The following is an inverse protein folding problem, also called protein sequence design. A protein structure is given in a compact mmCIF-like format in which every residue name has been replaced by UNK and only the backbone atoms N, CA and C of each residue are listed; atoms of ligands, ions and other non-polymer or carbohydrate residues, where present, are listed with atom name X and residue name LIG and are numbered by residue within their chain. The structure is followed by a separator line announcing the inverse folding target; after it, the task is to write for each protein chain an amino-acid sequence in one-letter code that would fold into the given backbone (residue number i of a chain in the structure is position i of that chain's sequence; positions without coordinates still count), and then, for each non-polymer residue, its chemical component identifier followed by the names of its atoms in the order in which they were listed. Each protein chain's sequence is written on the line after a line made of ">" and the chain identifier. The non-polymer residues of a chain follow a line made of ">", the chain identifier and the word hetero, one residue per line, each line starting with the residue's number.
data_IF_897812563175
#
_entry.id   IF_897812563175
#
_cell.length_a   1.000
_cell.length_b   1.000
_cell.length_c   1.000
_cell.angle_alpha   90.00
_cell.angle_beta   90.00
_cell.angle_gamma   90.00
#
_symmetry.space_group_name_H-M   'P 1'
#
loop_
_entity.id
_entity.type
_entity.pdbx_description
1 polymer ?
#
# COMPACT_ATOMS: atom_id res chain seq x y z
N UNK A 1 -10.17 35.65 -1.52
CA UNK A 1 -9.08 35.18 -1.59
C UNK A 1 -9.21 34.82 -0.70
N UNK A 2 -8.52 34.81 0.44
CA UNK A 2 -8.81 34.13 2.10
C UNK A 2 -9.57 33.44 1.98
N UNK A 3 -10.81 33.94 2.56
CA UNK A 3 -12.13 33.23 2.99
C UNK A 3 -12.21 31.90 2.18
N UNK A 4 -12.09 32.51 1.07
CA UNK A 4 -12.67 30.84 0.36
C UNK A 4 -11.63 29.82 0.18
N UNK A 5 -10.25 29.87 0.95
CA UNK A 5 -9.41 28.74 1.22
C UNK A 5 -10.00 28.55 2.48
N UNK A 6 -10.27 29.16 3.75
CA UNK A 6 -10.68 28.81 5.02
C UNK A 6 -12.03 28.07 5.44
N UNK A 7 -13.27 28.61 3.78
CA UNK A 7 -14.26 27.63 3.71
C UNK A 7 -13.46 26.36 3.34
N UNK A 8 -12.86 26.33 2.60
CA UNK A 8 -12.32 24.71 1.78
C UNK A 8 -11.34 24.32 2.38
N UNK A 9 -10.34 24.78 3.72
CA UNK A 9 -10.22 24.07 4.38
C UNK A 9 -11.29 23.34 5.37
N UNK A 10 -11.91 24.02 5.93
CA UNK A 10 -13.39 23.55 7.10
C UNK A 10 -14.28 22.59 6.41
N UNK A 11 -14.27 22.47 5.01
CA UNK A 11 -15.15 21.42 4.33
C UNK A 11 -14.61 20.34 4.14
N UNK A 12 -12.72 20.28 4.06
CA UNK A 12 -11.92 19.21 3.91
C UNK A 12 -12.11 18.54 5.14
N UNK A 13 -12.41 19.35 6.52
CA UNK A 13 -12.10 18.93 8.29
C UNK A 13 -13.64 18.33 8.51
N UNK A 14 -14.63 19.00 7.60
CA UNK A 14 -16.28 18.39 7.90
C UNK A 14 -16.39 17.34 7.00
N UNK A 15 -16.06 16.64 5.79
CA UNK A 15 -16.29 15.49 5.08
C UNK A 15 -15.68 14.11 6.01
N UNK A 16 -17.32 13.69 6.57
CA UNK A 16 -16.98 12.61 7.12
C UNK A 16 -15.98 11.82 6.36
N UNK A 17 -14.91 10.83 6.69
CA UNK A 17 -14.12 10.10 5.74
C UNK A 17 -14.46 8.65 5.92
N UNK A 18 -15.43 8.21 5.40
CA UNK A 18 -15.77 7.00 4.65
C UNK A 18 -15.02 6.65 3.57
N UNK A 19 -13.72 6.83 3.97
CA UNK A 19 -12.55 6.28 2.85
C UNK A 19 -13.12 5.30 2.66
N UNK A 20 -13.73 4.32 1.06
CA UNK A 20 -13.62 3.20 0.68
C UNK A 20 -11.87 2.45 0.84
N UNK A 21 -12.05 1.68 1.43
CA UNK A 21 -10.57 0.81 1.17
C UNK A 21 -10.23 0.00 -0.05
N UNK A 22 -9.56 -0.08 -0.44
CA UNK A 22 -9.46 -0.84 -1.76
C UNK A 22 -7.82 -1.63 -1.41
N UNK A 23 -7.76 -2.76 -1.97
CA UNK A 23 -6.64 -3.84 -1.98
C UNK A 23 -6.92 -4.98 -3.55
N UNK A 24 -5.88 -5.31 -3.87
CA UNK A 24 -5.64 -6.43 -4.40
C UNK A 24 -6.11 -7.25 -4.07
N UNK A 25 -6.45 -9.02 -4.87
CA UNK A 25 -6.60 -10.09 -3.52
C UNK A 25 -6.85 -10.82 -4.79
N UNK A 26 -6.19 -11.94 -4.30
CA UNK A 26 -6.15 -13.31 -5.07
C UNK A 26 -5.50 -14.23 -4.10
N UNK A 27 -5.25 -15.86 -4.72
CA UNK A 27 -5.02 -16.91 -4.04
C UNK A 27 -4.20 -17.59 -4.87
N UNK A 28 -2.83 -18.05 -4.05
CA UNK A 28 -1.99 -18.90 -4.70
C UNK A 28 -1.42 -18.86 -6.06
N UNK A 29 -1.32 -17.32 -6.73
CA UNK A 29 -1.04 -16.79 -7.93
C UNK A 29 0.73 -17.29 -7.76
N UNK A 30 0.86 -17.55 -9.20
CA UNK A 30 2.55 -17.90 -9.56
C UNK A 30 3.19 -16.34 -9.86
N UNK A 31 2.63 -15.65 -9.90
CA UNK A 31 3.12 -14.21 -10.15
C UNK A 31 2.25 -12.90 -9.48
N UNK A 32 3.04 -11.55 -9.85
CA UNK A 32 2.37 -10.90 -9.36
C UNK A 32 1.02 -10.16 -10.81
N UNK A 33 1.33 -10.51 -11.31
CA UNK A 33 0.69 -10.13 -12.97
C UNK A 33 -0.54 -10.30 -12.80
N UNK A 34 -0.93 -11.70 -12.55
CA UNK A 34 -1.97 -12.59 -12.37
C UNK A 34 -2.67 -12.32 -10.93
N UNK A 35 -1.98 -11.54 -10.20
CA UNK A 35 -2.99 -11.32 -8.76
C UNK A 35 -3.11 -9.64 -8.36
N UNK A 36 -3.88 -8.87 -9.76
CA UNK A 36 -4.14 -7.49 -9.99
C UNK A 36 -5.63 -7.02 -9.69
N UNK A 37 -6.32 -8.56 -9.15
CA UNK A 37 -7.55 -8.07 -8.93
C UNK A 37 -7.88 -7.20 -7.92
N UNK A 38 -8.71 -6.06 -7.98
CA UNK A 38 -9.39 -4.61 -7.26
C UNK A 38 -10.42 -5.10 -6.69
N UNK A 39 -10.28 -5.42 -5.21
CA UNK A 39 -11.66 -5.32 -4.57
C UNK A 39 -11.74 -4.17 -3.35
N UNK A 40 -13.08 -4.02 -3.21
CA UNK A 40 -13.08 -3.10 -1.93
C UNK A 40 -13.03 -4.11 -0.68
N UNK A 41 -12.63 -3.45 -0.02
CA UNK A 41 -12.49 -4.09 1.54
C UNK A 41 -13.26 -3.72 2.56
N UNK A 42 -14.15 -4.74 3.52
CA UNK A 42 -14.81 -4.62 4.40
C UNK A 42 -14.55 -3.57 5.44
N UNK A 43 -15.53 -3.08 5.86
CA UNK A 43 -15.47 -1.51 6.87
C UNK A 43 -14.25 -1.82 8.40
N UNK A 44 -14.31 -3.11 8.68
CA UNK A 44 -13.23 -3.42 9.84
C UNK A 44 -12.14 -3.82 9.27
N UNK A 45 -11.98 -3.60 7.37
CA UNK A 45 -10.34 -4.29 7.09
C UNK A 45 -9.61 -3.33 7.12
N UNK A 46 -8.41 -2.86 7.68
CA UNK A 46 -7.70 -1.84 8.17
C UNK A 46 -6.01 -1.78 6.95
N UNK A 47 -6.17 -3.43 6.78
CA UNK A 47 -4.67 -3.43 5.90
C UNK A 47 -4.92 -4.27 4.35
N UNK A 48 -4.24 -4.28 3.61
CA UNK A 48 -3.96 -4.67 2.32
C UNK A 48 -2.31 -5.94 3.09
N UNK A 49 -3.30 -7.54 3.20
CA UNK A 49 -1.80 -8.22 3.29
C UNK A 49 -1.09 -8.89 1.93
N UNK A 50 -0.15 -8.95 1.73
CA UNK A 50 0.75 -10.27 1.00
C UNK A 50 0.96 -11.08 1.15
N UNK A 51 1.02 -12.46 0.96
CA UNK A 51 1.48 -13.72 1.71
C UNK A 51 2.07 -13.77 1.00
N UNK A 52 3.90 -14.55 0.40
CA UNK A 52 4.34 -15.31 -0.05
C UNK A 52 4.80 -16.51 0.51
N UNK A 53 4.69 -17.39 -0.42
CA UNK A 53 5.49 -18.70 0.24
C UNK A 53 6.04 -19.32 -1.07
N UNK A 54 7.21 -20.15 -0.93
CA UNK A 54 8.53 -20.49 -1.61
C UNK A 54 8.50 -22.02 -1.06
N UNK A 55 8.07 -23.01 -1.60
CA UNK A 55 8.81 -24.47 -1.30
C UNK A 55 9.06 -25.08 -2.13
N UNK A 56 10.29 -25.66 -1.81
CA UNK A 56 11.48 -26.76 -2.61
C UNK A 56 12.62 -26.12 -2.58
N UNK A 57 13.39 -26.54 -3.26
CA UNK A 57 14.77 -26.31 -3.22
C UNK A 57 15.41 -25.89 -5.04
N UNK A 58 16.58 -25.13 -5.41
CA UNK A 58 16.83 -25.44 -6.46
C UNK A 58 15.87 -24.98 -7.50
N UNK A 59 15.85 -26.29 -8.90
CA UNK A 59 15.20 -25.37 -10.25
C UNK A 59 13.57 -26.03 -9.67
N UNK A 60 13.31 -26.78 -8.45
CA UNK A 60 12.07 -27.35 -8.90
C UNK A 60 11.29 -26.28 -7.22
N UNK A 61 11.63 -25.52 -7.14
CA UNK A 61 11.31 -24.14 -6.10
C UNK A 61 9.52 -23.74 -6.45
N UNK A 62 8.65 -24.05 -6.29
CA UNK A 62 7.30 -23.52 -6.12
C UNK A 62 7.26 -22.42 -5.26
N UNK A 63 7.16 -20.98 -6.25
CA UNK A 63 6.59 -19.61 -6.11
C UNK A 63 5.29 -19.11 -5.81
N UNK A 64 4.42 -18.79 -4.82
CA UNK A 64 3.03 -18.55 -4.54
C UNK A 64 2.95 -17.19 -3.64
N UNK A 65 1.64 -16.70 -4.18
CA UNK A 65 1.62 -15.09 -3.73
C UNK A 65 0.30 -15.33 -3.73
N UNK A 66 -0.22 -14.62 -2.79
CA UNK A 66 -1.83 -14.35 -1.85
C UNK A 66 -1.37 -12.68 -1.53
N UNK A 67 -2.70 -12.33 -1.97
CA UNK A 67 -3.30 -10.82 -1.48
C UNK A 67 -4.68 -11.14 -1.06
N UNK A 68 -4.99 -10.13 0.14
CA UNK A 68 -6.20 -10.21 0.81
C UNK A 68 -6.58 -8.62 0.86
N UNK A 69 -7.83 -8.33 1.81
CA UNK A 69 -7.67 -7.26 2.89
C UNK A 69 -8.06 -8.36 4.05
N UNK A 70 -7.54 -7.53 5.28
CA UNK A 70 -7.64 -7.70 6.56
C UNK A 70 -7.73 -6.93 7.86
N UNK A 71 -8.71 -7.18 8.90
CA UNK A 71 -8.66 -5.91 10.32
C UNK A 71 -7.34 -6.13 10.88
N UNK A 72 -6.61 -7.13 10.78
CA UNK A 72 -5.14 -6.73 11.74
C UNK A 72 -4.79 -7.73 11.17
N UNK A 73 -3.13 -7.24 10.92
CA UNK A 73 -2.13 -7.89 10.50
C UNK A 73 -1.06 -8.23 11.19
N UNK A 74 0.09 -9.13 11.05
CA UNK A 74 1.45 -9.20 11.46
C UNK A 74 2.15 -9.55 10.41
N UNK A 75 3.51 -8.34 10.52
CA UNK A 75 4.42 -8.92 9.53
C UNK A 75 5.20 -10.08 10.07
N UNK A 76 5.77 -10.98 9.37
CA UNK A 76 6.14 -12.06 9.55
C UNK A 76 6.93 -12.74 8.68
N UNK A 77 8.50 -13.22 8.53
CA UNK A 77 8.99 -14.18 7.90
C UNK A 77 9.77 -15.53 8.30
N UNK A 78 9.74 -16.33 7.71
CA UNK A 78 9.87 -18.02 8.30
C UNK A 78 10.94 -18.63 6.89
N UNK A 79 12.15 -18.83 7.23
CA UNK A 79 12.37 -19.96 6.15
C UNK A 79 13.37 -21.14 6.99
N UNK A 80 12.53 -22.29 6.64
CA UNK A 80 13.62 -23.49 7.17
C UNK A 80 14.40 -24.04 6.34
N UNK A 81 14.76 -23.25 5.42
CA UNK A 81 15.38 -23.97 3.81
C UNK A 81 14.46 -24.59 2.77
N UNK A 82 13.60 -25.47 3.21
CA UNK A 82 13.05 -26.25 2.26
C UNK A 82 11.43 -25.15 1.91
N UNK A 83 10.93 -24.69 2.80
CA UNK A 83 9.81 -23.08 2.91
C UNK A 83 10.07 -22.19 3.50
N UNK A 84 9.84 -21.09 2.58
CA UNK A 84 9.87 -19.54 2.82
C UNK A 84 8.25 -19.41 2.81
N UNK A 85 8.37 -18.65 4.13
CA UNK A 85 6.36 -18.02 4.13
C UNK A 85 7.21 -16.44 4.42
N UNK A 86 6.58 -15.36 3.59
CA UNK A 86 6.48 -14.17 3.97
C UNK A 86 5.03 -13.56 4.31
N UNK A 87 4.84 -12.55 4.99
CA UNK A 87 3.66 -12.24 5.18
C UNK A 87 4.22 -10.20 5.33
N UNK A 88 3.43 -9.55 4.55
CA UNK A 88 3.51 -7.91 4.76
C UNK A 88 2.61 -7.52 4.29
N UNK A 89 2.19 -6.06 5.50
CA UNK A 89 1.14 -5.86 5.70
C UNK A 89 1.42 -4.25 5.36
N UNK A 90 0.09 -3.53 4.99
CA UNK A 90 0.31 -1.93 4.61
C UNK A 90 -1.46 -1.28 4.41
N UNK A 91 -1.84 0.20 5.26
CA UNK A 91 -3.24 0.49 5.54
C UNK A 91 -3.61 1.79 4.54
N UNK A 92 -3.14 1.74 3.35
CA UNK A 92 -3.61 2.42 2.38
C UNK A 92 -3.91 1.79 0.80
N UNK A 93 -4.82 2.58 0.59
CA UNK A 93 -5.46 1.94 -0.73
C UNK A 93 -4.82 1.31 -2.07
N UNK A 94 -4.75 -0.01 -2.19
CA UNK A 94 -3.98 -0.88 -3.48
C UNK A 94 -2.29 -0.37 -3.03
N UNK A 95 -1.78 -0.33 -1.71
CA UNK A 95 -0.73 -0.47 -1.19
C UNK A 95 0.25 -1.93 -1.87
N UNK A 96 -0.62 -2.65 -1.92
CA UNK A 96 -0.25 -3.99 -2.44
C UNK A 96 0.05 -4.05 -3.78
N UNK A 97 0.10 -3.64 -4.23
CA UNK A 97 0.48 -3.59 -5.81
C UNK A 97 1.58 -4.63 -6.09
N UNK A 98 2.53 -4.63 -5.21
CA UNK A 98 3.68 -5.42 -5.62
C UNK A 98 4.14 -6.67 -4.61
N UNK A 99 4.17 -7.32 -5.28
CA UNK A 99 4.77 -8.94 -4.16
C UNK A 99 6.33 -8.54 -3.63
N UNK A 100 6.86 -7.38 -3.93
CA UNK A 100 7.96 -7.13 -3.57
C UNK A 100 8.01 -6.34 -2.51
N UNK A 101 8.96 -6.21 -1.36
CA UNK A 101 9.17 -5.55 -0.20
C UNK A 101 9.00 -3.96 -0.30
N UNK A 102 7.77 -3.22 -0.52
CA UNK A 102 8.15 -1.93 -1.15
C UNK A 102 8.64 -1.26 -0.28
N UNK A 103 9.85 -0.04 -0.84
CA UNK A 103 10.38 0.81 0.50
C UNK A 103 9.59 1.86 0.94
N UNK A 104 9.66 1.70 2.06
CA UNK A 104 8.51 3.25 2.62
C UNK A 104 9.17 4.50 2.84
N UNK A 105 8.65 4.97 1.05
CA UNK A 105 9.00 6.50 1.01
C UNK A 105 7.89 7.13 1.92
N UNK A 106 8.29 7.70 2.43
CA UNK A 106 8.11 8.91 3.69
C UNK A 106 7.21 10.23 2.60
N UNK A 107 5.92 10.06 2.98
CA UNK A 107 4.69 11.04 1.77
C UNK A 107 5.01 12.29 2.57
N UNK A 108 5.60 12.94 3.63
CA UNK A 108 6.16 13.87 4.51
C UNK A 108 7.26 14.79 3.45
N UNK A 109 8.33 13.50 3.40
CA UNK A 109 9.75 14.05 2.32
C UNK A 109 9.15 14.34 0.95
N UNK A 110 8.38 13.89 0.07
CA UNK A 110 7.54 13.95 -0.80
C UNK A 110 6.74 15.53 -0.78
N UNK A 111 6.11 15.77 0.21
CA UNK A 111 5.29 16.58 0.72
C UNK A 111 6.08 18.13 0.34
N UNK A 112 6.71 17.99 1.40
CA UNK A 112 7.95 18.90 1.76
C UNK A 112 9.30 19.42 0.30
N UNK A 113 9.65 17.93 0.01
CA UNK A 113 10.18 18.54 -1.53
C UNK A 113 9.18 19.09 -2.83
N UNK A 114 8.19 19.09 -2.89
CA UNK A 114 7.00 19.43 -3.37
C UNK A 114 6.77 21.52 -2.87
N UNK A 115 6.57 21.40 -1.65
CA UNK A 115 6.47 22.40 -1.28
C UNK A 115 8.00 23.45 -1.63
N UNK A 116 8.72 22.79 -1.48
CA UNK A 116 10.20 23.78 -1.47
C UNK A 116 10.63 24.00 -2.78
N UNK A 117 10.11 23.26 -4.14
CA UNK A 117 10.48 23.64 -5.69
C UNK A 117 8.91 24.74 -5.66
N UNK A 118 8.09 24.53 -4.96
CA UNK A 118 7.11 25.86 -5.42
C UNK A 118 7.18 26.85 -4.73
N UNK A 119 7.67 27.25 -3.56
CA UNK A 119 8.12 28.38 -3.11
C UNK A 119 9.92 28.87 -4.21
N UNK A 120 10.45 28.03 -4.20
CA UNK A 120 11.78 28.53 -5.28
C UNK A 120 11.21 28.91 -6.87
N UNK A 121 10.55 28.51 -7.04
CA UNK A 121 9.78 29.48 -8.30
C UNK A 121 9.13 30.48 -8.15
N UNK A 122 8.19 30.35 -7.24
CA UNK A 122 7.24 31.71 -6.75
C UNK A 122 8.38 32.86 -7.05
N UNK A 123 9.32 32.49 -5.90
CA UNK A 123 10.43 33.43 -5.46
C UNK A 123 11.60 33.73 -6.77
N UNK A 124 11.80 33.23 -8.20
CA UNK A 124 12.19 33.53 -9.02
C UNK A 124 11.51 34.26 -10.08
N UNK A 125 9.95 34.31 -10.31
CA UNK A 125 9.32 35.33 -10.58
C UNK A 125 8.70 36.60 -10.24
N UNK A 126 9.16 36.68 -8.89
CA UNK A 126 9.07 37.99 -8.29
C UNK A 126 10.13 38.95 -8.15
#
# INVERSE_FOLDING_TARGET
>A
MKTLLVALLVAILYAGKAHAFFCYRCENEPSNWNCMKAVKCAEQDQFCTTITSTSGTGKNAVYQLSKRCTPTCTENFIDTGLTSVSTKCCSHSFCNISGATSVKTSSLLMAVGVLASFFYIFQSVL
#
